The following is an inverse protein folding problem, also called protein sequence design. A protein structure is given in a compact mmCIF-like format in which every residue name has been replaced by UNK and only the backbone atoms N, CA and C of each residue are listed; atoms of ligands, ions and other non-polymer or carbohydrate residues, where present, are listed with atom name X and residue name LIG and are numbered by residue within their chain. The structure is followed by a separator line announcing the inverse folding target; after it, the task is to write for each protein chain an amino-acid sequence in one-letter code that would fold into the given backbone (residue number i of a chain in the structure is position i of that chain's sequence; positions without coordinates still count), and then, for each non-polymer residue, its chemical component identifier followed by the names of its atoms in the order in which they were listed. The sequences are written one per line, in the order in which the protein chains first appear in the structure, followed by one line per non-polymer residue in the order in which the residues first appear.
data_IF_007067748832
#
_entry.id   IF_007067748832
#
_cell.length_a   1.000
_cell.length_b   1.000
_cell.length_c   1.000
_cell.angle_alpha   90.00
_cell.angle_beta   90.00
_cell.angle_gamma   90.00
#
_symmetry.space_group_name_H-M   'P 1'
#
loop_
_entity.id
_entity.type
_entity.pdbx_description
1 polymer ?
#
# COMPACT_ATOMS: atom_id res chain seq x y z
N UNK A 1 -10.92 -52.01 -21.67
CA UNK A 1 -10.53 -52.25 -19.84
C UNK A 1 -12.55 -51.72 -19.76
N UNK A 2 -13.34 -52.48 -20.00
CA UNK A 2 -14.46 -52.15 -19.36
C UNK A 2 -14.60 -51.68 -17.99
N UNK A 3 -14.55 -50.67 -17.35
CA UNK A 3 -15.08 -50.49 -15.71
C UNK A 3 -16.57 -50.41 -16.00
N UNK A 4 -17.02 -51.98 -14.98
CA UNK A 4 -18.45 -52.48 -14.71
C UNK A 4 -18.49 -51.57 -13.34
N UNK A 5 -19.01 -50.05 -13.55
CA UNK A 5 -19.21 -49.18 -12.42
C UNK A 5 -20.57 -49.66 -11.87
N UNK A 6 -21.00 -50.55 -11.03
CA UNK A 6 -22.04 -50.24 -10.45
C UNK A 6 -22.46 -48.46 -10.00
N UNK A 7 -23.61 -48.83 -10.55
CA UNK A 7 -24.64 -47.57 -10.80
C UNK A 7 -25.00 -46.91 -9.30
N UNK A 8 -25.19 -48.03 -8.59
CA UNK A 8 -25.62 -47.26 -6.97
C UNK A 8 -24.23 -46.24 -6.26
N UNK A 9 -22.98 -47.26 -6.66
CA UNK A 9 -22.01 -46.68 -6.20
C UNK A 9 -21.78 -45.37 -6.48
N UNK A 10 -21.41 -45.29 -7.95
CA UNK A 10 -21.65 -44.21 -8.59
C UNK A 10 -22.24 -42.72 -7.86
N UNK A 11 -23.68 -43.13 -8.23
CA UNK A 11 -25.10 -41.78 -7.80
C UNK A 11 -24.40 -41.30 -6.48
N UNK A 12 -24.24 -41.93 -5.36
CA UNK A 12 -23.52 -42.03 -3.94
C UNK A 12 -22.58 -41.16 -3.63
N UNK A 13 -21.31 -41.70 -4.60
CA UNK A 13 -20.29 -40.77 -4.87
C UNK A 13 -20.48 -39.29 -5.60
N UNK A 14 -21.59 -39.21 -6.37
CA UNK A 14 -21.62 -38.09 -7.26
C UNK A 14 -22.62 -37.39 -6.11
N UNK A 15 -23.65 -37.55 -5.05
CA UNK A 15 -24.22 -36.85 -3.97
C UNK A 15 -22.83 -36.16 -2.93
N UNK A 16 -22.26 -37.69 -2.60
CA UNK A 16 -20.70 -36.83 -1.65
C UNK A 16 -20.34 -35.79 -2.41
N UNK A 17 -19.88 -35.96 -3.25
CA UNK A 17 -18.51 -35.39 -4.16
C UNK A 17 -19.81 -33.74 -3.92
N UNK A 18 -20.99 -33.13 -4.87
CA UNK A 18 -21.85 -32.13 -4.59
C UNK A 18 -21.77 -31.70 -3.18
N UNK A 19 -22.10 -32.16 -1.77
CA UNK A 19 -21.64 -32.41 -0.60
C UNK A 19 -21.01 -31.77 -0.22
N UNK A 20 -19.89 -32.22 -0.78
CA UNK A 20 -18.13 -32.04 -0.21
C UNK A 20 -17.95 -30.50 -0.98
N UNK A 21 -18.19 -30.14 -2.10
CA UNK A 21 -17.87 -29.19 -3.19
C UNK A 21 -18.74 -27.79 -2.40
N UNK A 22 -20.13 -28.14 -2.42
CA UNK A 22 -20.67 -26.94 -1.67
C UNK A 22 -20.31 -26.30 -0.43
N UNK A 23 -19.84 -26.99 0.39
CA UNK A 23 -19.25 -27.12 1.73
C UNK A 23 -17.67 -26.20 1.69
N UNK A 24 -16.75 -26.76 0.40
CA UNK A 24 -15.76 -25.72 0.57
C UNK A 24 -16.16 -24.77 -0.55
N UNK A 25 -17.23 -24.11 -1.58
CA UNK A 25 -17.28 -23.34 -2.44
C UNK A 25 -17.83 -22.07 -1.34
N UNK A 26 -18.44 -22.74 -0.15
CA UNK A 26 -18.43 -22.01 1.07
C UNK A 26 -17.96 -21.03 1.89
N UNK A 27 -16.95 -22.68 2.32
CA UNK A 27 -16.04 -21.94 3.10
C UNK A 27 -14.92 -20.74 2.06
N UNK A 28 -14.59 -21.37 1.00
CA UNK A 28 -13.69 -20.78 0.26
C UNK A 28 -14.27 -19.13 0.06
N UNK A 29 -15.34 -18.90 -0.36
CA UNK A 29 -15.95 -17.40 -0.55
C UNK A 29 -15.95 -16.89 0.37
N UNK A 30 -15.88 -17.33 1.92
CA UNK A 30 -16.00 -16.56 3.18
C UNK A 30 -14.67 -16.18 3.01
N UNK A 31 -13.64 -17.04 3.19
CA UNK A 31 -12.13 -16.86 3.54
C UNK A 31 -11.54 -15.86 2.49
N UNK A 32 -11.84 -16.35 1.21
CA UNK A 32 -11.55 -14.95 -0.15
C UNK A 32 -11.80 -13.82 0.21
N UNK A 33 -12.97 -13.35 1.24
CA UNK A 33 -13.84 -12.21 1.06
C UNK A 33 -13.20 -11.31 2.26
N UNK A 34 -12.87 -12.49 3.34
CA UNK A 34 -12.35 -11.75 4.81
C UNK A 34 -10.73 -11.51 4.27
N UNK A 35 -10.29 -12.41 2.94
CA UNK A 35 -8.41 -12.31 2.80
C UNK A 35 -8.41 -10.71 1.82
N UNK A 36 -9.81 -10.51 1.28
CA UNK A 36 -9.90 -9.22 0.25
C UNK A 36 -9.77 -7.81 1.19
N UNK A 37 -11.06 -7.80 1.85
CA UNK A 37 -11.03 -6.96 3.30
C UNK A 37 -9.82 -6.40 3.73
N UNK A 38 -9.41 -7.08 4.53
CA UNK A 38 -7.68 -7.27 4.99
C UNK A 38 -7.00 -6.73 4.23
N UNK A 39 -6.94 -7.64 2.89
CA UNK A 39 -5.29 -6.88 1.95
C UNK A 39 -5.96 -5.61 1.70
N UNK A 40 -7.27 -5.07 0.87
CA UNK A 40 -7.64 -3.55 1.27
C UNK A 40 -6.99 -2.70 1.93
N UNK A 41 -7.65 -2.94 3.62
CA UNK A 41 -7.29 -2.05 4.47
C UNK A 41 -5.54 -2.05 4.56
N UNK A 42 -5.45 -2.87 4.47
CA UNK A 42 -3.37 -2.73 4.20
C UNK A 42 -2.81 -1.96 3.23
N UNK A 43 -3.51 -2.77 2.33
CA UNK A 43 -3.06 -1.52 0.72
C UNK A 43 -3.31 -0.02 1.18
N UNK A 44 -4.49 0.04 1.70
CA UNK A 44 -5.18 1.97 1.85
C UNK A 44 -3.74 2.42 2.73
N UNK A 45 -3.74 2.02 3.98
CA UNK A 45 -2.86 2.14 4.69
C UNK A 45 -1.22 2.39 4.44
N UNK A 46 -0.88 1.15 3.78
CA UNK A 46 0.34 1.20 2.88
C UNK A 46 0.58 2.70 1.74
N UNK A 47 -0.34 3.07 0.59
CA UNK A 47 -0.34 3.68 0.23
C UNK A 47 -0.15 4.90 1.11
N UNK A 48 -1.06 5.43 1.98
CA UNK A 48 -0.76 6.46 2.99
C UNK A 48 0.25 6.81 3.42
N UNK A 49 1.00 5.33 4.17
CA UNK A 49 2.44 5.72 4.70
C UNK A 49 3.96 5.85 3.86
N UNK A 50 3.66 4.92 2.45
CA UNK A 50 4.62 5.77 1.36
C UNK A 50 3.77 7.43 0.41
N UNK A 51 2.84 7.64 0.75
CA UNK A 51 2.66 9.13 0.37
C UNK A 51 2.85 10.06 1.52
N UNK A 52 3.12 9.83 2.47
CA UNK A 52 3.73 10.33 3.75
C UNK A 52 5.16 10.33 3.92
N UNK A 53 5.81 9.27 3.51
CA UNK A 53 7.65 9.12 3.58
C UNK A 53 7.56 9.93 1.85
N UNK A 54 7.34 10.12 0.93
CA UNK A 54 7.91 11.01 -0.07
C UNK A 54 7.75 11.78 0.36
N UNK A 55 6.54 12.90 0.66
CA UNK A 55 6.59 14.06 1.33
C UNK A 55 7.68 14.34 2.46
N UNK A 56 7.95 13.48 3.57
CA UNK A 56 9.37 13.84 4.47
C UNK A 56 10.31 13.90 3.75
N UNK A 57 10.21 13.18 2.26
CA UNK A 57 11.63 13.19 1.46
C UNK A 57 11.83 13.95 0.95
N UNK A 58 10.33 14.83 0.60
CA UNK A 58 10.54 16.31 -0.29
C UNK A 58 11.07 17.34 0.52
N UNK A 59 10.33 17.26 2.25
CA UNK A 59 10.78 18.58 2.94
C UNK A 59 12.10 18.44 3.69
N UNK A 60 12.79 17.47 3.28
CA UNK A 60 14.40 16.91 4.21
C UNK A 60 15.35 17.40 2.61
N UNK A 61 15.00 17.37 1.24
CA UNK A 61 15.51 17.83 0.44
C UNK A 61 15.04 19.33 0.02
N UNK A 62 14.08 19.91 0.45
CA UNK A 62 13.83 21.29 -0.09
C UNK A 62 14.64 21.88 1.53
N UNK A 63 14.67 21.32 2.26
CA UNK A 63 15.64 22.18 3.70
C UNK A 63 17.33 21.88 3.62
N UNK A 64 17.67 20.74 3.01
CA UNK A 64 19.18 20.50 2.69
C UNK A 64 19.86 21.52 1.32
N UNK A 65 18.76 21.23 0.53
CA UNK A 65 18.86 22.09 -0.82
C UNK A 65 18.66 24.05 -0.44
N UNK A 66 18.00 23.84 0.12
CA UNK A 66 18.09 25.76 0.99
C UNK A 66 19.40 25.87 1.54
N UNK A 67 19.66 25.39 2.72
CA UNK A 67 20.69 25.22 3.47
C UNK A 67 22.35 25.36 2.26
N UNK A 68 22.02 24.74 1.39
CA UNK A 68 23.43 24.09 0.34
C UNK A 68 23.17 25.73 -0.47
N UNK A 69 22.23 25.70 -0.93
CA UNK A 69 21.95 27.24 -1.51
C UNK A 69 22.66 28.56 -1.10
N UNK A 70 22.08 28.33 0.39
CA UNK A 70 22.61 29.47 1.30
C UNK A 70 24.19 29.65 1.66
N UNK A 71 24.75 28.25 1.75
CA UNK A 71 26.32 28.14 1.83
C UNK A 71 26.42 28.36 0.19
N UNK A 72 26.42 27.74 -0.28
CA UNK A 72 26.85 28.25 -2.06
C UNK A 72 26.65 30.03 -2.11
N UNK A 73 25.39 30.42 -1.72
CA UNK A 73 25.37 32.02 -1.84
C UNK A 73 26.24 33.11 -0.93
N UNK A 74 26.87 32.28 -0.13
CA UNK A 74 27.81 33.61 1.05
C UNK A 74 29.41 32.71 0.41
N UNK A 75 29.41 31.50 0.52
CA UNK A 75 30.77 30.86 -0.01
C UNK A 75 31.89 31.57 -1.37
N UNK A 76 30.56 31.06 -2.34
CA UNK A 76 30.69 31.35 -3.90
C UNK A 76 30.41 32.73 -4.52
N UNK A 77 29.30 33.08 -3.85
CA UNK A 77 28.92 34.44 -4.56
C UNK A 77 28.91 35.34 -3.66
N UNK A 78 29.55 35.06 -2.84
CA UNK A 78 29.96 36.34 -1.67
C UNK A 78 28.92 37.43 -1.35
N UNK A 79 27.40 37.01 -1.51
CA UNK A 79 26.72 37.53 -1.16
C UNK A 79 26.19 37.82 0.52
N UNK A 80 26.25 39.46 0.86
CA UNK A 80 26.02 39.83 2.45
C UNK A 80 24.42 39.58 2.33
N UNK A 81 24.28 38.92 4.05
CA UNK A 81 23.26 38.73 4.67
C UNK A 81 22.58 39.93 4.98
N UNK A 82 21.50 39.84 4.45
CA UNK A 82 20.35 40.83 4.07
C UNK A 82 20.09 41.89 5.42
N UNK A 83 20.49 43.07 6.02
CA UNK A 83 20.59 43.81 6.96
C UNK A 83 19.38 43.89 7.32
N UNK A 84 19.03 43.46 8.69
CA UNK A 84 17.22 43.69 8.65
C UNK A 84 16.92 45.24 9.22
N UNK A 85 16.19 45.59 8.16
CA UNK A 85 15.55 46.79 8.16
C UNK A 85 14.71 46.95 9.45
N UNK A 86 15.09 47.96 10.41
CA UNK A 86 14.18 48.28 11.33
C UNK A 86 12.94 48.51 10.93
N UNK A 87 12.05 48.34 11.26
CA UNK A 87 10.80 49.04 11.36
C UNK A 87 10.30 50.08 11.07
N UNK A 88 10.21 51.17 9.93
CA UNK A 88 9.90 52.02 9.84
C UNK A 88 8.74 52.44 10.56
N UNK A 89 8.75 53.01 11.97
CA UNK A 89 8.01 53.32 12.55
C UNK A 89 7.10 54.64 11.83
N UNK A 90 6.18 54.48 11.40
CA UNK A 90 5.13 56.20 10.93
C UNK A 90 5.38 57.20 11.58
#
# INVERSE_FOLDING_TARGET
MSLNINKTKLNIALILGVVVLSILTISWHHQIYLLYTQSKRIETRNHQLIALHKQLLIEQSQTTSGSAIKAKALKILKMQAPKRQRELSL
#
